data_IF_746111011202
#
_entry.id   IF_746111011202
#
_cell.length_a   1.000
_cell.length_b   1.000
_cell.length_c   1.000
_cell.angle_alpha   90.00
_cell.angle_beta   90.00
_cell.angle_gamma   90.00
#
_symmetry.space_group_name_H-M   'P 1'
#
loop_
_entity.id
_entity.type
_entity.pdbx_description
1 polymer ?
#
# COMPACT_ATOMS: atom_id res chain seq x y z
N UNK A 1 21.62 1.25 -3.52
CA UNK A 1 20.65 2.27 -2.51
C UNK A 1 19.50 2.29 -2.62
N UNK A 2 18.45 2.64 -1.49
CA UNK A 2 17.56 2.61 -1.69
C UNK A 2 17.03 4.22 -2.37
N UNK A 3 16.48 3.97 -3.59
CA UNK A 3 15.88 5.63 -4.10
C UNK A 3 14.53 6.18 -3.67
N UNK A 4 14.93 6.40 -2.20
CA UNK A 4 13.54 7.11 -1.85
C UNK A 4 13.74 8.60 -2.05
N UNK A 5 12.92 9.02 -2.55
CA UNK A 5 12.59 10.80 -2.58
C UNK A 5 11.29 11.33 -2.40
N UNK A 6 11.66 12.06 -1.54
CA UNK A 6 10.67 12.86 -1.11
C UNK A 6 10.25 13.93 -1.85
N UNK A 7 8.84 14.13 -2.25
CA UNK A 7 7.81 15.06 -3.25
C UNK A 7 7.44 16.13 -2.70
N UNK A 8 7.18 16.12 -1.47
CA UNK A 8 6.44 17.43 -0.58
C UNK A 8 5.24 16.27 0.01
N UNK A 9 3.97 16.63 -0.30
CA UNK A 9 3.55 16.42 0.75
C UNK A 9 2.04 16.21 -0.73
N UNK A 10 1.08 15.12 -0.49
CA UNK A 10 -0.22 14.69 -1.42
C UNK A 10 -1.34 14.54 -0.34
N UNK A 11 -2.28 15.27 -1.32
CA UNK A 11 -4.06 14.81 -0.59
C UNK A 11 -4.28 13.96 -1.40
N UNK A 12 -5.14 12.56 -1.06
CA UNK A 12 -5.59 11.75 -1.76
C UNK A 12 -7.27 11.16 -0.89
N UNK A 13 -8.12 11.73 -1.67
CA UNK A 13 -9.79 11.83 -0.62
C UNK A 13 -9.38 13.27 0.72
N UNK A 14 -9.84 12.68 1.67
CA UNK A 14 -9.48 13.34 2.82
C UNK A 14 -8.36 13.44 3.32
N UNK A 15 -7.36 12.28 2.98
CA UNK A 15 -6.13 11.96 3.55
C UNK A 15 -5.05 13.10 3.23
N UNK A 16 -4.08 13.10 3.64
CA UNK A 16 -2.78 14.39 3.46
C UNK A 16 -1.63 12.96 4.30
N UNK A 17 -1.20 13.27 3.24
CA UNK A 17 0.42 12.63 4.03
C UNK A 17 1.76 13.15 2.81
N UNK A 18 3.00 12.56 3.53
CA UNK A 18 4.15 13.24 2.83
C UNK A 18 4.19 11.76 1.44
N UNK A 19 4.47 12.70 0.94
CA UNK A 19 4.76 12.09 -1.06
C UNK A 19 5.92 11.46 -0.65
N UNK A 20 6.04 9.67 -0.49
CA UNK A 20 7.48 9.35 -0.79
C UNK A 20 7.22 8.06 -1.72
N UNK A 21 8.39 8.04 -2.74
CA UNK A 21 8.61 7.33 -3.97
C UNK A 21 9.99 6.68 -3.63
N UNK A 22 9.95 4.89 -3.52
CA UNK A 22 10.86 4.50 -3.29
C UNK A 22 10.77 3.59 -2.54
N UNK A 23 12.03 3.01 -1.76
CA UNK A 23 12.48 2.18 -1.24
C UNK A 23 11.57 0.32 -1.69
N UNK A 24 10.54 0.43 -2.09
CA UNK A 24 10.17 -0.85 -2.39
C UNK A 24 10.32 -1.04 -3.53
N UNK A 25 11.02 -0.53 -4.47
CA UNK A 25 11.10 -1.03 -6.32
C UNK A 25 10.91 0.78 -6.64
N UNK A 26 11.02 1.25 -7.73
CA UNK A 26 11.46 2.15 -8.45
C UNK A 26 10.23 3.06 -8.48
N UNK A 27 9.80 4.21 -8.18
CA UNK A 27 8.51 4.69 -8.34
C UNK A 27 7.40 3.94 -7.64
N UNK A 28 7.73 3.24 -6.98
CA UNK A 28 6.33 2.87 -5.76
C UNK A 28 6.14 3.61 -4.68
N UNK A 29 5.01 4.10 -4.85
CA UNK A 29 4.52 4.97 -3.63
C UNK A 29 4.72 3.83 -2.04
N UNK A 30 4.96 4.84 -0.71
CA UNK A 30 5.36 4.74 0.28
C UNK A 30 4.79 5.19 0.96
N UNK A 31 4.69 4.89 2.93
CA UNK A 31 4.28 5.78 3.18
C UNK A 31 4.48 5.76 5.10
N UNK A 32 4.86 6.82 5.85
CA UNK A 32 5.17 6.54 6.82
C UNK A 32 4.51 6.44 7.99
N UNK A 33 4.74 5.32 8.60
CA UNK A 33 3.53 4.80 10.14
C UNK A 33 3.58 6.55 10.65
N UNK A 34 4.38 7.36 10.64
CA UNK A 34 3.53 9.24 11.00
C UNK A 34 2.22 9.68 10.27
N UNK A 35 2.45 9.19 9.39
CA UNK A 35 1.28 9.72 8.26
C UNK A 35 -0.05 8.43 9.19
N UNK A 36 0.50 7.16 8.74
CA UNK A 36 -0.82 6.30 9.18
C UNK A 36 -1.34 6.71 10.28
N UNK A 37 -0.86 7.09 11.18
CA UNK A 37 -0.79 7.82 12.37
C UNK A 37 -1.93 8.56 12.53
N UNK A 38 -1.27 9.95 12.04
CA UNK A 38 -2.06 10.81 11.30
C UNK A 38 -3.19 10.83 10.67
N UNK A 39 -3.35 9.87 9.99
CA UNK A 39 -4.86 9.67 8.95
C UNK A 39 -5.45 8.59 9.83
N UNK A 40 -5.43 7.74 10.90
CA UNK A 40 -6.51 6.63 11.39
C UNK A 40 -6.49 7.33 12.73
N UNK A 41 -5.93 8.66 13.09
CA UNK A 41 -6.68 9.49 14.18
C UNK A 41 -5.88 8.31 15.63
N UNK A 42 -4.40 8.23 15.37
CA UNK A 42 -3.80 7.53 16.61
C UNK A 42 -2.47 7.97 17.02
N UNK A 43 -2.40 7.70 18.00
CA UNK A 43 -0.54 7.94 18.23
C UNK A 43 0.33 7.00 17.67
N UNK A 44 1.47 7.84 17.20
CA UNK A 44 2.73 7.05 16.39
C UNK A 44 3.17 5.95 17.22
N UNK A 45 3.67 6.05 18.14
CA UNK A 45 3.56 4.95 19.38
C UNK A 45 2.97 3.69 19.42
N UNK A 46 1.45 3.91 19.14
CA UNK A 46 0.12 3.03 19.13
C UNK A 46 0.87 2.32 17.80
N UNK A 47 0.69 2.83 16.76
CA UNK A 47 1.33 1.91 15.14
C UNK A 47 2.32 1.12 15.12
N UNK A 48 3.46 1.83 15.69
CA UNK A 48 4.72 1.47 15.75
C UNK A 48 4.52 -0.17 16.41
N UNK A 49 3.95 0.06 18.06
CA UNK A 49 3.72 -1.21 18.72
C UNK A 49 3.00 -2.24 18.10
N UNK A 50 1.94 -1.87 17.05
CA UNK A 50 1.32 -2.78 16.58
C UNK A 50 2.28 -3.80 15.49
N UNK A 51 3.01 -2.53 14.63
CA UNK A 51 3.82 -3.29 13.93
C UNK A 51 5.21 -4.14 14.46
N UNK A 52 5.56 -3.67 15.73
CA UNK A 52 6.33 -4.49 16.62
C UNK A 52 6.13 -5.82 17.01
N UNK A 53 4.65 -5.69 17.85
CA UNK A 53 4.36 -7.24 17.94
C UNK A 53 3.53 -7.80 16.89
N UNK A 54 3.46 -7.37 15.39
CA UNK A 54 3.16 -8.24 14.70
C UNK A 54 4.39 -7.92 13.81
N UNK A 55 5.50 -8.16 14.00
CA UNK A 55 6.71 -7.69 13.04
C UNK A 55 6.90 -9.22 11.90
N UNK A 56 6.45 -10.24 12.91
CA UNK A 56 6.67 -11.61 11.73
C UNK A 56 5.90 -11.61 10.45
N UNK A 57 4.71 -11.21 10.37
CA UNK A 57 4.12 -10.58 9.69
C UNK A 57 4.13 -9.75 8.27
N UNK A 58 5.60 -9.13 8.84
CA UNK A 58 5.98 -7.82 7.93
C UNK A 58 7.53 -8.57 7.03
N UNK A 59 7.52 -8.33 5.76
CA UNK A 59 8.77 -9.18 5.45
C UNK A 59 9.67 -7.59 4.63
N UNK A 60 11.02 -7.75 5.32
CA UNK A 60 11.51 -6.27 5.20
C UNK A 60 12.19 -6.37 3.37
N UNK A 61 12.02 -4.76 2.86
CA UNK A 61 12.40 -4.45 2.04
C UNK A 61 11.11 -4.76 1.05
N UNK A 62 10.11 -5.30 1.42
CA UNK A 62 8.88 -5.58 0.76
C UNK A 62 7.61 -5.06 1.43
N UNK A 63 7.58 -5.01 2.45
CA UNK A 63 6.12 -4.88 3.35
C UNK A 63 7.05 -3.35 3.93
N UNK A 64 8.07 -3.62 4.81
CA UNK A 64 8.27 -2.06 5.39
C UNK A 64 9.86 -2.12 5.37
N UNK A 65 10.48 -0.73 5.87
CA UNK A 65 11.66 -0.46 5.61
C UNK A 65 11.58 0.52 6.85
N UNK A 66 12.80 -0.03 8.25
CA UNK A 66 13.15 1.07 9.17
C UNK A 66 14.30 1.80 8.63
N UNK A 67 13.59 3.45 8.85
CA UNK A 67 14.79 4.08 8.19
C UNK A 67 15.46 4.63 9.17
N UNK A 68 15.35 4.64 10.27
CA UNK A 68 16.46 4.90 11.58
C UNK A 68 17.98 4.61 10.97
N UNK A 69 18.28 5.79 11.21
CA UNK A 69 19.75 6.17 11.05
C UNK A 69 20.48 6.05 9.60
N UNK A 70 19.42 5.86 8.72
CA UNK A 70 19.93 6.28 6.87
C UNK A 70 19.66 7.64 6.89
N UNK A 71 20.45 8.16 5.62
CA UNK A 71 20.43 9.28 5.07
C UNK A 71 19.16 9.71 4.61
N UNK A 72 18.28 9.30 4.50
CA UNK A 72 16.78 9.60 4.51
C UNK A 72 16.20 9.90 5.75
N UNK A 73 16.82 9.77 6.86
CA UNK A 73 15.71 9.98 8.25
C UNK A 73 16.70 11.47 8.32
N UNK A 74 17.89 11.64 7.64
CA UNK A 74 18.41 13.21 7.93
C UNK A 74 17.43 14.09 7.38
N UNK A 75 17.00 13.47 5.99
CA UNK A 75 15.97 14.62 5.07
C UNK A 75 14.71 14.56 5.48
N UNK A 76 14.17 13.37 6.34
CA UNK A 76 12.97 13.72 7.33
C UNK A 76 12.77 15.33 8.27
N UNK A 77 14.11 15.23 8.83
CA UNK A 77 14.45 16.06 9.76
C UNK A 77 14.69 17.50 9.06
N UNK A 78 15.46 17.73 8.10
CA UNK A 78 15.33 18.80 7.17
C UNK A 78 14.07 19.19 6.24
N UNK A 79 13.00 18.70 6.20
CA UNK A 79 12.30 18.75 5.55
C UNK A 79 10.51 19.09 6.73
N UNK A 80 11.07 19.18 7.87
CA UNK A 80 10.18 19.01 9.27
C UNK A 80 8.90 18.30 9.85
N UNK A 81 9.22 17.01 8.80
CA UNK A 81 8.29 15.88 9.29
C UNK A 81 8.66 15.03 10.60
N UNK A 82 9.63 15.37 10.80
CA UNK A 82 10.23 15.28 12.48
C UNK A 82 11.29 16.20 12.60
N UNK A 83 11.20 16.69 13.89
CA UNK A 83 12.13 17.12 14.68
C UNK A 83 13.28 16.36 15.28
N UNK A 84 14.45 16.83 15.57
CA UNK A 84 15.62 16.02 15.38
C UNK A 84 15.57 15.47 16.95
N UNK A 85 14.89 15.71 18.36
CA UNK A 85 14.13 15.79 19.13
C UNK A 85 13.62 14.20 19.06
N UNK A 86 12.43 14.07 18.08
CA UNK A 86 11.88 13.14 17.80
C UNK A 86 12.38 11.91 17.07
N UNK A 87 13.45 12.09 16.20
CA UNK A 87 14.47 11.50 15.67
C UNK A 87 15.20 10.23 16.67
N UNK A 88 15.63 11.70 17.81
CA UNK A 88 16.47 10.98 18.63
C UNK A 88 15.85 10.10 19.78
N UNK A 89 14.96 10.28 19.80
CA UNK A 89 13.74 9.15 20.83
C UNK A 89 13.48 8.16 19.96
N UNK A 90 13.15 7.79 18.58
CA UNK A 90 12.41 7.11 18.34
C UNK A 90 13.49 5.59 18.09
N UNK A 91 13.21 4.37 18.42
CA UNK A 91 13.97 3.41 18.04
C UNK A 91 13.87 2.85 16.85
N UNK A 92 12.45 3.20 15.97
CA UNK A 92 12.27 2.97 14.89
C UNK A 92 11.48 4.41 13.98
N UNK A 93 11.63 4.32 13.23
CA UNK A 93 10.98 5.08 11.94
C UNK A 93 11.16 4.17 10.91
N UNK A 94 9.11 4.02 10.77
CA UNK A 94 8.95 3.02 9.57
C UNK A 94 8.65 3.68 8.34
N UNK A 95 8.39 3.19 7.39
CA UNK A 95 8.27 3.17 5.84
C UNK A 95 7.39 1.66 5.91
N UNK A 96 6.22 2.19 5.24
CA UNK A 96 5.64 1.27 4.21
C UNK A 96 5.56 0.76 2.98
N UNK A 97 5.31 0.02 2.39
CA UNK A 97 5.09 -0.35 0.96
C UNK A 97 3.04 -0.26 1.38
N UNK A 98 2.68 -0.50 0.03
CA UNK A 98 1.31 -0.59 -0.26
C UNK A 98 0.67 -1.21 0.62
N UNK A 99 1.52 -2.49 0.34
CA UNK A 99 1.23 -4.08 0.92
C UNK A 99 1.79 -3.60 2.03
N UNK A 100 2.31 -3.40 2.86
CA UNK A 100 2.72 -2.97 4.17
C UNK A 100 1.16 -2.45 5.06
N UNK A 101 1.26 -1.46 4.30
CA UNK A 101 0.00 -0.98 4.90
C UNK A 101 -1.14 -1.70 4.73
N UNK A 102 -1.57 -2.51 3.86
CA UNK A 102 -2.60 -3.54 3.66
C UNK A 102 -2.87 -4.40 4.94
N UNK A 103 -1.66 -4.86 5.37
CA UNK A 103 -1.12 -5.56 6.41
C UNK A 103 -1.43 -4.95 8.08
N UNK A 104 -0.88 -3.80 7.57
CA UNK A 104 -1.17 -3.11 9.05
C UNK A 104 -2.85 -2.73 9.02
N UNK A 105 -3.63 -2.25 8.12
CA UNK A 105 -4.93 -2.01 8.12
C UNK A 105 -5.88 -3.03 8.97
N UNK A 106 -5.20 -4.86 8.75
CA UNK A 106 -6.00 -6.03 9.01
C UNK A 106 -5.49 -6.08 10.60
N UNK A 107 -4.54 -5.08 11.15
CA UNK A 107 -4.19 -5.06 12.32
C UNK A 107 -5.02 -4.18 13.24
N UNK A 108 -4.96 -3.23 12.61
CA UNK A 108 -5.87 -2.49 13.21
C UNK A 108 -6.99 -1.91 13.69
N UNK A 109 -7.85 -2.80 12.66
CA UNK A 109 -9.33 -3.57 12.61
C UNK A 109 -9.88 -1.98 12.86
N UNK A 110 -9.85 -0.96 12.78
CA UNK A 110 -11.09 0.15 13.06
C UNK A 110 -12.09 0.56 11.92
N UNK A 111 -12.79 1.27 12.34
CA UNK A 111 -13.85 1.76 11.23
C UNK A 111 -13.25 2.30 10.01
N UNK A 112 -12.05 3.07 10.00
CA UNK A 112 -11.26 4.24 9.08
C UNK A 112 -11.13 2.98 8.20
N UNK A 113 -10.07 1.96 8.81
CA UNK A 113 -9.14 0.60 8.28
C UNK A 113 -9.84 -0.40 7.65
N UNK A 114 -11.18 -0.25 8.10
CA UNK A 114 -12.23 -0.92 7.38
C UNK A 114 -12.77 -0.57 5.87
N UNK A 115 -12.92 0.87 5.76
CA UNK A 115 -12.94 1.96 4.89
C UNK A 115 -11.78 1.85 3.12
N UNK A 116 -10.81 1.91 3.95
CA UNK A 116 -9.73 1.86 3.55
C UNK A 116 -9.23 0.28 3.09
N UNK A 117 -9.38 -0.24 3.69
CA UNK A 117 -9.35 -2.15 3.25
C UNK A 117 -10.36 -2.34 1.85
N UNK A 118 -11.93 -1.71 1.83
CA UNK A 118 -12.79 -2.20 1.01
C UNK A 118 -12.21 -1.28 -0.28
N UNK A 119 -12.06 -0.02 0.19
CA UNK A 119 -10.87 0.56 -1.16
C UNK A 119 -9.98 -0.22 -1.88
N UNK A 120 -9.15 -0.37 -1.69
CA UNK A 120 -7.86 -2.07 -1.79
C UNK A 120 -8.61 -2.86 -2.52
N UNK A 121 -9.87 -3.10 -1.52
CA UNK A 121 -10.29 -4.48 -3.12
C UNK A 121 -11.55 -4.03 -3.87
N UNK A 122 -11.86 -2.96 -4.04
CA UNK A 122 -12.70 -2.66 -4.91
C UNK A 122 -11.45 -2.19 -6.28
N UNK A 123 -10.82 -2.10 -6.04
CA UNK A 123 -9.67 -1.03 -7.27
C UNK A 123 -8.62 -2.52 -7.27
N UNK A 124 -8.75 -3.02 -6.79
CA UNK A 124 -8.33 -5.39 -7.37
C UNK A 124 -9.27 -5.30 -8.38
N UNK A 125 -10.55 -5.42 -7.90
CA UNK A 125 -11.48 -6.25 -8.63
C UNK A 125 -11.42 -5.23 -9.79
N UNK A 126 -11.99 -3.93 -9.45
CA UNK A 126 -11.95 -3.16 -10.80
C UNK A 126 -10.57 -2.86 -11.83
N UNK A 127 -9.67 -2.74 -11.96
CA UNK A 127 -8.38 -3.46 -12.22
C UNK A 127 -8.62 -4.58 -12.91
N UNK A 128 -8.82 -5.36 -12.08
CA UNK A 128 -9.31 -6.99 -12.66
C UNK A 128 -9.72 -7.21 -13.67
N UNK A 129 -11.27 -6.49 -13.32
CA UNK A 129 -12.05 -6.52 -14.81
C UNK A 129 -11.63 -5.26 -16.21
N UNK A 130 -10.86 -4.55 -15.95
CA UNK A 130 -10.41 -3.14 -16.65
C UNK A 130 -9.33 -4.54 -17.78
N UNK A 131 -8.15 -4.90 -17.15
CA UNK A 131 -7.85 -6.08 -17.50
C UNK A 131 -7.82 -7.17 -18.41
N UNK A 132 -8.84 -7.30 -17.53
CA UNK A 132 -9.69 -9.13 -18.89
C UNK A 132 -10.43 -8.32 -19.71
N UNK A 133 -11.05 -7.20 -19.76
CA UNK A 133 -11.77 -6.17 -20.75
C UNK A 133 -11.01 -5.88 -22.16
N UNK A 134 -10.14 -5.63 -21.68
CA UNK A 134 -8.46 -4.89 -22.58
C UNK A 134 -7.85 -6.21 -23.36
N UNK A 135 -8.05 -7.30 -22.13
CA UNK A 135 -7.13 -8.73 -23.30
C UNK A 135 -8.56 -9.31 -23.51
N UNK A 136 -10.30 -9.04 -23.42
CA UNK A 136 -11.19 -10.04 -24.63
C UNK A 136 -10.88 -8.78 -25.56
N UNK A 137 -10.97 -7.16 -26.00
CA UNK A 137 -11.13 -6.97 -27.02
C UNK A 137 -9.92 -6.57 -28.06
N UNK A 138 -8.87 -7.24 -27.74
CA UNK A 138 -7.05 -7.55 -27.84
C UNK A 138 -7.50 -8.93 -29.36
N UNK A 139 -8.87 -9.65 -28.56
CA UNK A 139 -9.32 -10.50 -29.06
C UNK A 139 -9.79 -10.53 -30.30
N UNK A 140 -9.96 -10.25 -31.41
CA UNK A 140 -11.16 -10.65 -32.48
C UNK A 140 -11.25 -11.86 -32.82
N UNK A 141 -12.66 -12.41 -33.41
CA UNK A 141 -13.94 -12.54 -32.33
C UNK A 141 -14.21 -14.36 -32.25
N UNK A 142 -14.48 -14.61 -30.83
CA UNK A 142 -15.07 -15.99 -30.84
C UNK A 142 -15.85 -16.19 -31.56
N UNK A 143 -15.10 -17.22 -32.71
CA UNK A 143 -15.89 -18.20 -33.25
C UNK A 143 -17.26 -19.10 -32.78
N UNK A 144 -18.71 -18.87 -33.74
CA UNK A 144 -19.03 -19.48 -33.22
C UNK A 144 -19.42 -20.54 -32.26
N UNK A 145 -19.95 -20.45 -31.53
CA UNK A 145 -19.88 -21.29 -30.07
C UNK A 145 -20.78 -23.00 -31.12
N UNK A 146 -19.65 -23.73 -31.44
CA UNK A 146 -19.89 -25.26 -31.81
C UNK A 146 -19.66 -25.99 -29.90
N UNK A 147 -20.71 -26.10 -29.06
CA UNK A 147 -20.56 -26.91 -28.40
C UNK A 147 -21.16 -28.31 -28.40
N UNK A 148 -20.48 -29.33 -28.25
CA UNK A 148 -20.54 -30.60 -28.53
C UNK A 148 -21.81 -31.30 -28.37
N UNK A 149 -22.31 -30.35 -27.05
CA UNK A 149 -23.99 -30.84 -26.16
C UNK A 149 -25.00 -30.49 -26.83
N UNK A 150 -24.97 -29.41 -27.94
CA UNK A 150 -26.23 -29.08 -28.43
C UNK A 150 -26.64 -30.09 -30.27
N UNK A 151 -25.42 -31.31 -30.44
CA UNK A 151 -25.51 -31.61 -31.46
C UNK A 151 -26.15 -33.22 -31.09
N UNK A 152 -26.06 -33.56 -29.82
CA UNK A 152 -27.11 -34.85 -29.41
C UNK A 152 -28.52 -34.23 -29.43
N UNK A 153 -29.16 -33.55 -29.60
CA UNK A 153 -30.37 -33.24 -29.37
C UNK A 153 -31.57 -33.38 -30.75
N UNK A 154 -30.22 -33.48 -31.92
CA UNK A 154 -31.35 -33.55 -33.14
C UNK A 154 -31.23 -34.95 -34.22
N UNK A 155 -31.05 -36.47 -33.14
CA UNK A 155 -31.19 -37.71 -33.27
C UNK A 155 -31.89 -38.62 -32.59
N UNK A 156 -33.23 -38.10 -32.23
CA UNK A 156 -34.87 -38.66 -31.83
C UNK A 156 -35.53 -38.07 -32.57
#
# INVERSE_FOLDING_TARGET
MMDLILKGKISIDDMEFNHIEGGFGKGRRSILAKDIADIHDRELREINERINVNRIRFKDGIDIINLKGTEFEIGLTDNGIYTQNAVNRSRNIYLLSERGYAKLLKILEDDFAWEQYEKLVDNYFNMREIITSNQTSKSLPIAPNNNPLQQQKEKT
#
